data_IF_917930431298
#
_entry.id   IF_917930431298
#
_cell.length_a   1.000
_cell.length_b   1.000
_cell.length_c   1.000
_cell.angle_alpha   90.00
_cell.angle_beta   90.00
_cell.angle_gamma   90.00
#
_symmetry.space_group_name_H-M   'P 1'
#
loop_
_entity.id
_entity.type
_entity.pdbx_description
1 polymer ?
#
# COMPACT_ATOMS: atom_id res chain seq x y z
N UNK A 1 -12.57 -4.52 -76.69
CA UNK A 1 -13.45 -4.83 -74.99
C UNK A 1 -11.82 -4.02 -74.86
N UNK A 2 -12.52 -3.29 -73.87
CA UNK A 2 -11.78 -2.11 -72.98
C UNK A 2 -10.69 -3.07 -71.90
N UNK A 3 -9.99 -2.74 -72.03
CA UNK A 3 -9.14 -1.30 -70.82
C UNK A 3 -9.09 -1.38 -69.15
N UNK A 4 -7.92 -1.53 -68.79
CA UNK A 4 -7.34 -0.58 -68.47
C UNK A 4 -6.04 -1.47 -66.80
N UNK A 5 -5.51 -0.40 -66.53
CA UNK A 5 -3.66 -0.49 -66.17
C UNK A 5 -4.00 -0.36 -64.36
N UNK A 6 -3.37 -0.74 -63.57
CA UNK A 6 -2.24 -0.06 -62.58
C UNK A 6 -2.00 -0.50 -61.18
N UNK A 7 -1.15 -1.48 -60.42
CA UNK A 7 -0.69 -0.57 -59.10
C UNK A 7 -1.16 -1.03 -58.51
N UNK A 8 -0.13 -1.85 -57.61
CA UNK A 8 0.47 -1.77 -55.83
C UNK A 8 -0.42 -2.25 -54.85
N UNK A 9 0.19 -3.14 -53.73
CA UNK A 9 -0.02 -2.50 -52.43
C UNK A 9 0.96 -3.77 -51.54
N UNK A 10 1.90 -3.50 -50.46
CA UNK A 10 2.01 -3.75 -48.99
C UNK A 10 1.72 -5.55 -49.02
N UNK A 11 2.85 -6.05 -48.24
CA UNK A 11 2.97 -7.20 -47.37
C UNK A 11 3.48 -6.62 -46.52
N UNK A 12 2.80 -6.40 -44.93
CA UNK A 12 2.95 -6.12 -43.50
C UNK A 12 2.36 -7.08 -42.50
N UNK A 13 3.46 -7.83 -42.08
CA UNK A 13 2.78 -8.49 -40.78
C UNK A 13 1.87 -9.73 -40.96
N UNK A 14 2.70 -10.49 -40.05
CA UNK A 14 2.10 -11.71 -39.25
C UNK A 14 1.89 -11.94 -38.18
N UNK A 15 0.70 -11.82 -37.30
CA UNK A 15 0.25 -12.87 -35.74
C UNK A 15 -1.27 -13.37 -36.34
N UNK A 16 -1.69 -14.92 -36.06
CA UNK A 16 -2.80 -15.14 -36.29
C UNK A 16 -3.16 -15.03 -34.89
N UNK A 17 -4.94 -14.83 -34.89
CA UNK A 17 -5.85 -15.72 -34.01
C UNK A 17 -7.23 -15.55 -35.17
N UNK A 18 -7.34 -16.56 -35.71
CA UNK A 18 -9.07 -16.71 -36.43
C UNK A 18 -9.68 -17.58 -35.22
N UNK A 19 -10.97 -16.95 -35.20
CA UNK A 19 -11.83 -17.93 -34.10
C UNK A 19 -13.37 -17.15 -35.17
N UNK A 20 -13.81 -18.32 -35.80
CA UNK A 20 -15.08 -18.18 -37.04
C UNK A 20 -16.70 -17.86 -35.86
N UNK A 21 -16.88 -16.69 -36.88
CA UNK A 21 -18.16 -16.52 -36.57
C UNK A 21 -19.33 -17.44 -36.30
N UNK A 22 -19.77 -17.87 -35.44
CA UNK A 22 -21.56 -18.46 -35.78
C UNK A 22 -22.77 -17.70 -34.67
N UNK A 23 -23.85 -17.49 -35.50
CA UNK A 23 -24.82 -16.98 -34.87
C UNK A 23 -25.12 -16.92 -33.64
N UNK A 24 -25.18 -16.00 -32.47
CA UNK A 24 -25.91 -15.21 -31.59
C UNK A 24 -26.35 -13.89 -31.72
N UNK A 25 -27.18 -13.56 -32.36
CA UNK A 25 -26.94 -11.88 -31.75
C UNK A 25 -27.03 -11.26 -30.32
N UNK A 26 -25.68 -11.31 -30.14
CA UNK A 26 -25.28 -10.70 -28.95
C UNK A 26 -25.74 -8.98 -29.05
N UNK A 27 -26.54 -8.59 -28.46
CA UNK A 27 -27.04 -7.03 -28.45
C UNK A 27 -25.69 -6.08 -28.81
N UNK A 28 -25.58 -5.34 -29.83
CA UNK A 28 -24.26 -4.76 -30.24
C UNK A 28 -23.96 -3.89 -29.41
N UNK A 29 -24.64 -3.34 -28.20
CA UNK A 29 -23.99 -2.17 -27.63
C UNK A 29 -22.57 -2.06 -26.72
N UNK A 30 -22.37 -3.88 -26.72
CA UNK A 30 -21.32 -3.97 -25.56
C UNK A 30 -20.27 -4.88 -26.27
N UNK A 31 -20.46 -5.24 -27.38
CA UNK A 31 -19.18 -5.87 -28.06
C UNK A 31 -18.70 -4.70 -28.49
N UNK A 32 -17.08 -4.97 -27.66
CA UNK A 32 -15.90 -4.46 -27.56
C UNK A 32 -15.80 -3.02 -27.24
N UNK A 33 -16.97 -2.91 -26.08
CA UNK A 33 -17.24 -1.68 -25.31
C UNK A 33 -15.81 -1.56 -24.32
N UNK A 34 -15.10 -0.36 -24.34
CA UNK A 34 -13.86 -0.70 -23.46
C UNK A 34 -13.57 -0.05 -22.19
N UNK A 35 -13.26 -0.34 -20.92
CA UNK A 35 -13.23 -0.10 -19.34
C UNK A 35 -11.82 0.16 -19.19
N UNK A 36 -11.53 1.11 -18.31
CA UNK A 36 -9.94 2.13 -18.24
C UNK A 36 -10.38 1.52 -16.53
N UNK A 37 -9.10 1.12 -16.03
CA UNK A 37 -8.78 0.51 -14.74
C UNK A 37 -7.54 1.16 -14.43
N UNK A 38 -7.29 2.34 -13.48
CA UNK A 38 -6.33 2.68 -13.12
C UNK A 38 -5.60 2.74 -11.30
N UNK A 39 -5.11 2.09 -11.23
CA UNK A 39 -4.10 1.80 -9.82
C UNK A 39 -3.56 2.85 -9.75
N UNK A 40 -3.49 3.45 -8.29
CA UNK A 40 -2.86 5.04 -7.58
C UNK A 40 -2.23 4.56 -6.17
N UNK A 41 -1.23 5.03 -6.34
CA UNK A 41 -0.60 4.82 -4.72
C UNK A 41 -0.96 6.14 -4.15
N UNK A 42 -1.92 6.04 -3.13
CA UNK A 42 -2.14 6.85 -2.13
C UNK A 42 -1.43 7.75 -1.45
N UNK A 43 -0.70 7.01 -1.04
CA UNK A 43 0.69 7.74 -0.34
C UNK A 43 1.86 8.82 -0.82
N UNK A 44 2.23 7.72 -2.24
CA UNK A 44 3.12 8.90 -3.01
C UNK A 44 1.94 9.83 -3.84
N UNK A 45 0.91 9.54 -4.07
CA UNK A 45 0.10 10.33 -5.18
C UNK A 45 -0.38 10.14 -6.21
N UNK A 46 0.39 8.92 -6.64
CA UNK A 46 1.05 8.94 -8.11
C UNK A 46 0.21 7.89 -8.79
N UNK A 47 0.03 8.02 -9.99
CA UNK A 47 -0.74 6.93 -10.97
C UNK A 47 0.43 5.15 -10.75
N UNK A 48 -0.07 4.53 -10.45
CA UNK A 48 1.45 3.14 -10.70
C UNK A 48 0.78 2.35 -12.15
N UNK A 49 -0.34 2.22 -12.56
CA UNK A 49 -0.39 1.79 -13.77
C UNK A 49 -2.11 2.00 -14.28
N UNK A 50 -1.94 1.74 -15.65
CA UNK A 50 -3.46 2.10 -15.87
C UNK A 50 -3.60 0.79 -16.67
N UNK A 51 -5.08 0.34 -17.08
CA UNK A 51 -5.37 -0.78 -18.10
C UNK A 51 -6.77 -0.01 -18.84
N UNK A 52 -6.44 -0.49 -20.22
CA UNK A 52 -7.12 -0.21 -21.07
C UNK A 52 -7.90 -1.97 -21.69
N UNK A 53 -9.29 -2.21 -21.20
CA UNK A 53 -9.58 -4.06 -21.36
C UNK A 53 -11.09 -4.02 -21.72
N UNK A 54 -11.37 -4.94 -22.66
CA UNK A 54 -12.53 -5.04 -22.78
C UNK A 54 -13.67 -5.31 -21.62
N UNK A 55 -14.74 -4.97 -22.08
CA UNK A 55 -16.03 -5.46 -21.19
C UNK A 55 -15.71 -6.76 -20.67
N UNK A 56 -15.92 -6.62 -19.28
CA UNK A 56 -15.93 -8.17 -18.13
C UNK A 56 -14.74 -8.83 -18.43
N UNK A 57 -13.56 -8.21 -18.90
CA UNK A 57 -12.08 -9.46 -19.27
C UNK A 57 -11.52 -8.75 -17.54
N UNK A 58 -10.60 -9.78 -17.18
CA UNK A 58 -10.11 -9.98 -15.95
C UNK A 58 -8.65 -8.87 -15.60
N UNK A 59 -8.62 -8.14 -15.50
CA UNK A 59 -6.97 -7.67 -15.07
C UNK A 59 -6.37 -8.62 -13.37
N UNK A 60 -4.59 -8.37 -13.79
CA UNK A 60 -4.05 -8.45 -12.17
C UNK A 60 -3.82 -7.37 -11.53
N UNK A 61 -4.33 -6.68 -10.45
CA UNK A 61 -3.64 -6.02 -9.74
C UNK A 61 -2.22 -5.86 -9.68
N UNK A 62 -1.40 -4.72 -9.66
CA UNK A 62 0.29 -4.72 -9.82
C UNK A 62 0.52 -4.89 -7.99
N UNK A 63 1.93 -5.09 -8.09
CA UNK A 63 2.42 -5.62 -6.74
C UNK A 63 2.32 -3.71 -6.25
N UNK A 64 1.83 -3.66 -5.04
CA UNK A 64 2.25 -3.04 -4.39
C UNK A 64 3.67 -1.62 -4.01
N UNK A 65 3.25 -0.48 -4.41
CA UNK A 65 4.37 0.30 -4.03
C UNK A 65 4.84 0.27 -2.21
N UNK A 66 6.17 0.05 -2.12
CA UNK A 66 6.18 -0.33 -0.44
C UNK A 66 6.93 1.26 0.03
N UNK A 67 6.19 1.63 1.25
CA UNK A 67 6.13 2.80 1.83
C UNK A 67 7.06 2.72 3.19
N UNK A 68 8.04 3.31 3.56
CA UNK A 68 8.56 3.34 5.09
C UNK A 68 7.54 3.75 6.26
N UNK A 69 7.82 2.85 6.99
CA UNK A 69 6.89 2.61 7.93
C UNK A 69 5.50 3.03 7.76
N UNK A 70 4.80 1.82 6.90
CA UNK A 70 3.79 1.68 6.49
C UNK A 70 3.62 0.10 5.66
N UNK A 71 2.34 -0.45 6.07
CA UNK A 71 2.07 -1.35 5.75
C UNK A 71 1.00 -1.55 4.51
N UNK A 72 1.07 -1.91 3.30
CA UNK A 72 0.07 -2.23 1.99
C UNK A 72 -1.17 -2.91 3.04
N UNK A 73 -2.43 -2.29 3.05
CA UNK A 73 -3.50 -2.90 3.69
C UNK A 73 -4.69 -3.75 2.36
N UNK A 74 -4.37 -3.00 1.39
CA UNK A 74 -5.27 -3.44 0.18
C UNK A 74 -5.52 -2.49 -1.02
N UNK A 75 -6.57 -3.02 -1.83
CA UNK A 75 -6.75 -2.23 -3.04
C UNK A 75 -8.43 -1.27 -2.82
N UNK A 76 -8.63 -0.35 -3.15
CA UNK A 76 -9.93 0.34 -2.27
C UNK A 76 -10.16 1.48 -3.26
N UNK A 77 -11.61 0.90 -3.94
CA UNK A 77 -12.76 2.40 -4.87
C UNK A 77 -12.58 3.82 -4.25
N UNK A 78 -13.14 4.58 -4.80
CA UNK A 78 -12.91 5.72 -4.33
C UNK A 78 -14.19 6.25 -3.17
N UNK A 79 -14.88 5.24 -2.92
CA UNK A 79 -15.91 5.11 -2.10
C UNK A 79 -15.24 4.40 -0.76
N UNK A 80 -14.36 4.10 -0.69
CA UNK A 80 -13.24 2.94 0.58
C UNK A 80 -13.57 1.98 0.75
N UNK A 81 -14.33 1.67 -0.16
CA UNK A 81 -15.13 -0.05 -0.39
C UNK A 81 -13.69 -0.85 -0.82
N UNK A 82 -12.97 -1.89 0.20
CA UNK A 82 -11.87 -2.60 -0.83
C UNK A 82 -12.35 -3.61 -1.62
N UNK A 83 -11.60 -4.02 -2.97
CA UNK A 83 -11.25 -4.13 -4.06
C UNK A 83 -10.42 -5.79 -4.27
N UNK A 84 -11.14 -7.33 -4.04
CA UNK A 84 -10.36 -8.40 -3.98
C UNK A 84 -10.60 -9.17 -5.12
N UNK A 85 -11.56 -8.55 -6.34
CA UNK A 85 -11.87 -9.29 -7.17
C UNK A 85 -11.66 -8.08 -8.58
N UNK A 86 -10.70 -8.90 -9.26
CA UNK A 86 -10.50 -8.39 -10.38
C UNK A 86 -10.71 -9.36 -12.06
N UNK A 87 -11.47 -10.08 -11.00
CA UNK A 87 -12.03 -11.04 -12.53
C UNK A 87 -13.12 -10.19 -13.27
N UNK A 88 -13.62 -9.18 -12.97
CA UNK A 88 -14.59 -8.89 -14.49
C UNK A 88 -14.77 -7.41 -14.12
N UNK A 89 -13.88 -6.75 -15.05
CA UNK A 89 -14.21 -5.00 -15.44
C UNK A 89 -15.35 -4.43 -15.99
N UNK A 90 -16.44 -4.23 -15.06
CA UNK A 90 -17.32 -3.72 -15.63
C UNK A 90 -17.78 -2.17 -16.12
N UNK A 91 -17.07 -1.32 -15.58
CA UNK A 91 -17.19 0.54 -15.19
C UNK A 91 -15.78 0.49 -15.34
N UNK A 92 -15.26 2.08 -15.55
CA UNK A 92 -13.91 2.67 -15.61
C UNK A 92 -14.32 3.06 -14.19
N UNK A 93 -12.56 2.42 -13.46
CA UNK A 93 -12.66 2.62 -12.12
C UNK A 93 -11.15 3.33 -11.80
N UNK A 94 -11.43 4.01 -11.06
CA UNK A 94 -9.78 4.36 -9.95
C UNK A 94 -9.87 3.29 -8.80
N UNK A 95 -8.69 3.13 -8.07
CA UNK A 95 -8.30 2.36 -7.64
C UNK A 95 -7.17 2.20 -6.38
N UNK A 96 -7.20 2.60 -5.42
CA UNK A 96 -6.52 3.16 -4.52
C UNK A 96 -5.55 2.18 -3.54
N UNK A 97 -4.13 1.97 -3.34
CA UNK A 97 -3.71 1.18 -2.90
C UNK A 97 -3.50 1.70 -1.20
N UNK A 98 -4.32 1.32 -0.38
CA UNK A 98 -4.07 1.93 1.05
C UNK A 98 -3.10 1.39 2.07
N UNK A 99 -3.15 2.27 2.80
CA UNK A 99 -1.59 1.68 3.73
C UNK A 99 -1.77 2.14 5.15
N UNK A 100 -1.65 1.13 6.32
CA UNK A 100 -1.42 1.63 7.72
C UNK A 100 0.13 1.86 8.38
N UNK A 101 0.12 2.43 9.44
CA UNK A 101 1.51 2.33 9.99
C UNK A 101 1.97 1.31 10.43
N UNK A 102 2.83 0.85 10.36
CA UNK A 102 3.86 0.18 10.66
C UNK A 102 5.90 0.55 11.00
N UNK A 103 5.54 1.72 11.95
CA UNK A 103 6.85 2.25 12.60
C UNK A 103 8.17 1.02 12.70
N UNK A 104 7.78 0.23 13.22
CA UNK A 104 8.87 -0.76 13.55
C UNK A 104 9.28 -1.74 12.36
N UNK A 105 8.32 -1.40 11.23
CA UNK A 105 8.50 -2.25 9.93
C UNK A 105 8.54 -3.57 10.09
N UNK A 106 8.00 -4.00 10.85
CA UNK A 106 7.40 -5.79 11.46
C UNK A 106 6.36 -6.32 10.41
N UNK A 107 5.70 -5.66 9.67
CA UNK A 107 4.55 -6.42 9.02
C UNK A 107 3.04 -6.34 9.79
N UNK A 108 2.91 -6.08 11.08
CA UNK A 108 1.74 -5.97 11.78
C UNK A 108 1.77 -4.34 11.44
N UNK A 109 0.15 -4.28 11.58
CA UNK A 109 -0.42 -2.98 11.47
C UNK A 109 0.24 -2.35 13.23
N UNK A 110 0.81 -0.92 13.45
CA UNK A 110 0.89 -0.24 14.94
C UNK A 110 -0.74 -0.30 15.38
N UNK A 111 -1.54 -0.74 15.08
CA UNK A 111 -2.99 -0.70 15.81
C UNK A 111 -3.48 -2.10 15.97
N UNK A 112 -2.50 -2.54 15.70
CA UNK A 112 -2.76 -4.55 15.72
C UNK A 112 -1.71 -4.98 16.36
N UNK A 113 -0.72 -4.11 16.67
CA UNK A 113 0.49 -4.43 17.54
C UNK A 113 1.12 -4.51 18.81
N UNK A 114 2.05 -4.37 19.29
CA UNK A 114 2.04 -4.46 21.09
C UNK A 114 2.40 -3.02 21.16
N UNK A 115 2.72 -2.50 22.10
CA UNK A 115 2.88 -1.39 22.88
C UNK A 115 3.59 -1.93 24.42
N UNK A 116 4.59 -0.96 24.93
CA UNK A 116 5.21 -1.54 26.01
C UNK A 116 5.29 -0.33 26.75
N UNK A 117 5.26 -0.21 28.08
CA UNK A 117 5.60 0.92 28.87
C UNK A 117 6.68 0.98 29.10
N UNK A 118 7.58 2.21 29.13
CA UNK A 118 8.88 2.58 29.59
C UNK A 118 8.73 3.57 30.83
N UNK A 119 8.78 3.58 31.84
CA UNK A 119 9.25 4.33 33.04
C UNK A 119 9.89 4.52 33.73
N UNK A 120 10.37 6.11 33.23
CA UNK A 120 11.41 6.79 33.74
C UNK A 120 11.49 7.37 35.14
N UNK A 121 12.16 6.63 36.35
CA UNK A 121 12.69 7.64 37.40
C UNK A 121 13.39 7.90 38.39
N UNK A 122 13.27 8.55 38.99
CA UNK A 122 13.90 9.87 39.76
C UNK A 122 14.21 8.92 40.97
N UNK A 123 15.61 8.34 41.25
CA UNK A 123 15.27 7.44 42.21
C UNK A 123 15.81 8.76 43.68
N UNK A 124 16.59 9.68 43.15
CA UNK A 124 16.94 10.58 44.15
C UNK A 124 15.42 11.10 44.90
N UNK A 125 14.88 11.85 43.68
CA UNK A 125 13.10 12.61 43.80
C UNK A 125 11.74 11.72 44.17
N UNK A 126 12.13 10.05 43.96
CA UNK A 126 11.35 8.71 44.06
C UNK A 126 9.99 8.96 43.40
N UNK A 127 10.27 9.69 42.87
CA UNK A 127 9.04 9.79 41.51
C UNK A 127 9.84 9.27 40.06
N UNK A 128 8.32 9.25 39.51
CA UNK A 128 8.31 8.95 38.01
C UNK A 128 8.49 10.60 37.38
N UNK A 129 9.55 10.45 36.13
CA UNK A 129 9.74 11.72 35.65
C UNK A 129 9.17 11.56 34.39
N UNK A 130 8.57 10.49 33.98
CA UNK A 130 8.15 10.19 32.30
C UNK A 130 7.50 9.06 32.44
N UNK A 131 6.61 8.69 31.74
CA UNK A 131 5.87 7.21 31.25
C UNK A 131 5.73 7.58 29.21
N UNK A 132 6.17 6.35 28.85
CA UNK A 132 6.06 6.53 27.28
C UNK A 132 5.40 4.63 27.38
N UNK A 133 4.70 4.95 26.19
CA UNK A 133 4.10 3.67 24.96
C UNK A 133 4.92 3.63 23.94
N UNK A 134 5.64 2.73 23.91
CA UNK A 134 6.75 2.33 22.77
C UNK A 134 5.97 1.24 22.03
N UNK A 135 6.16 1.26 21.02
CA UNK A 135 5.36 0.38 20.02
C UNK A 135 7.06 -1.09 19.90
N UNK A 136 6.41 -2.51 20.04
CA UNK A 136 7.87 -3.29 20.12
C UNK A 136 8.91 -3.06 19.26
N UNK A 137 9.81 -3.23 19.57
CA UNK A 137 11.61 -3.06 19.09
C UNK A 137 12.05 -2.02 18.55
N UNK A 138 10.94 -0.51 18.93
CA UNK A 138 11.56 0.89 18.91
C UNK A 138 12.68 1.24 19.98
N UNK A 139 12.65 2.30 20.26
CA UNK A 139 13.58 2.90 21.39
C UNK A 139 12.51 4.04 22.03
N UNK A 140 12.73 3.46 23.24
CA UNK A 140 12.21 4.62 24.10
C UNK A 140 12.88 5.76 24.00
N UNK A 141 12.37 6.76 24.30
CA UNK A 141 12.71 8.57 24.52
C UNK A 141 13.17 8.96 25.81
N UNK A 142 13.90 9.25 26.36
CA UNK A 142 14.31 9.92 27.32
C UNK A 142 14.04 11.25 27.89
N UNK A 143 13.43 11.11 29.42
CA UNK A 143 13.55 13.01 29.09
C UNK A 143 14.51 13.54 29.76
N UNK A 144 14.16 14.83 29.64
CA UNK A 144 15.10 15.63 30.54
C UNK A 144 15.43 15.28 31.81
N UNK A 145 16.69 14.86 32.62
CA UNK A 145 16.98 14.24 33.41
C UNK A 145 16.76 15.22 34.48
N UNK A 146 16.19 15.07 35.68
CA UNK A 146 16.14 15.95 36.76
C UNK A 146 17.84 16.37 37.33
N UNK A 147 17.84 17.77 38.06
CA UNK A 147 18.86 17.68 38.62
C UNK A 147 18.59 17.75 40.11
N UNK A 148 19.57 17.30 40.63
CA UNK A 148 19.60 17.48 42.42
C UNK A 148 20.74 17.79 43.50
N UNK A 149 20.74 18.81 43.62
CA UNK A 149 22.34 19.59 44.54
C UNK A 149 22.74 18.52 44.99
N UNK A 150 24.11 18.24 44.65
CA UNK A 150 25.21 17.49 45.46
C UNK A 150 25.46 16.21 44.47
N UNK A 151 24.47 16.18 43.36
CA UNK A 151 24.41 14.95 42.39
C UNK A 151 24.59 15.16 41.26
N UNK A 152 25.09 14.17 40.31
CA UNK A 152 25.33 14.22 38.85
C UNK A 152 24.77 13.38 38.25
N UNK A 153 24.01 13.09 37.02
CA UNK A 153 23.45 12.23 36.42
C UNK A 153 24.46 11.25 35.72
N UNK A 154 24.90 10.09 36.02
CA UNK A 154 25.81 9.45 35.17
C UNK A 154 25.03 8.29 34.02
N UNK A 155 24.05 7.34 34.31
CA UNK A 155 23.09 6.68 33.48
C UNK A 155 21.92 6.62 33.94
N UNK A 156 21.35 6.05 33.16
CA UNK A 156 20.01 5.25 33.30
C UNK A 156 20.25 3.50 33.94
N UNK A 157 19.15 3.36 34.78
CA UNK A 157 19.35 1.72 34.79
C UNK A 157 19.27 0.41 33.86
N UNK A 158 18.47 0.52 33.12
CA UNK A 158 18.68 -0.44 32.31
C UNK A 158 18.55 0.53 30.76
N UNK A 159 18.91 -0.33 29.92
CA UNK A 159 18.78 0.00 28.27
C UNK A 159 17.30 0.31 28.00
N UNK A 160 17.03 1.08 27.60
CA UNK A 160 15.42 1.11 26.68
C UNK A 160 15.32 1.41 25.31
N UNK A 161 16.31 1.17 24.22
CA UNK A 161 16.04 0.94 23.21
C UNK A 161 16.05 -0.52 22.51
N UNK A 162 15.26 -0.75 21.37
CA UNK A 162 14.37 -1.86 21.38
C UNK A 162 13.77 -2.50 22.27
N UNK A 163 12.65 -1.57 22.82
CA UNK A 163 11.90 -2.61 24.21
C UNK A 163 11.04 -3.71 23.79
N UNK A 164 11.17 -4.45 24.04
CA UNK A 164 10.40 -5.32 24.11
C UNK A 164 9.37 -6.55 25.39
N UNK A 165 9.50 -5.18 26.44
CA UNK A 165 8.76 -5.70 28.12
C UNK A 165 8.75 -4.63 28.37
N UNK A 166 7.75 -3.98 29.24
CA UNK A 166 7.75 -3.04 29.78
C UNK A 166 9.01 -2.62 30.78
N UNK A 167 9.43 -1.46 31.02
CA UNK A 167 10.56 -0.96 31.84
C UNK A 167 10.32 0.10 32.99
N UNK A 168 10.99 -0.22 33.86
CA UNK A 168 10.99 0.68 34.75
C UNK A 168 13.00 0.74 35.02
N UNK A 169 13.17 2.24 34.73
CA UNK A 169 14.42 2.71 34.45
C UNK A 169 14.91 3.90 35.35
#
# INVERSE_FOLDING_TARGET
MNQKRWIVLLSVIVLVLSITLLAGQRNSDDAGAKRTITFYDSQAQEEIIKYEVELGDSVTPPTPPTHKDYLFIGWFDENGLEITDFSKILKNQRINARYGNDKNNNGILDSEDTYYEVVFYDTIGRRNIATERVLVGLDAKPPVTPTHRGYVFDRYSASFTKVSSDLKI
#
